data_IF_914803907368
#
_entry.id   IF_914803907368
#
_cell.length_a   1.000
_cell.length_b   1.000
_cell.length_c   1.000
_cell.angle_alpha   90.00
_cell.angle_beta   90.00
_cell.angle_gamma   90.00
#
_symmetry.space_group_name_H-M   'P 1'
#
loop_
_entity.id
_entity.type
_entity.pdbx_description
1 polymer ?
#
# COMPACT_ATOMS: atom_id res chain seq x y z
N UNK A 1 5.89 16.38 4.58
CA UNK A 1 6.96 15.99 4.01
C UNK A 1 7.09 14.03 4.13
N UNK A 2 6.60 13.76 5.39
CA UNK A 2 6.33 11.93 5.50
C UNK A 2 5.53 11.46 4.68
N UNK A 3 4.16 12.02 4.72
CA UNK A 3 3.50 11.72 4.10
C UNK A 3 3.21 11.54 2.14
N UNK A 4 4.23 12.82 1.93
CA UNK A 4 4.33 12.98 0.69
C UNK A 4 5.17 11.93 -0.04
N UNK A 5 6.17 11.70 0.96
CA UNK A 5 7.16 11.05 0.28
C UNK A 5 6.67 9.16 0.56
N UNK A 6 5.97 8.80 1.34
CA UNK A 6 4.76 7.81 1.19
C UNK A 6 4.04 7.35 0.04
N UNK A 7 3.29 8.76 -0.40
CA UNK A 7 2.44 8.57 -1.21
C UNK A 7 2.94 8.39 -2.80
N UNK A 8 4.15 9.07 -3.07
CA UNK A 8 5.36 9.11 -4.31
C UNK A 8 6.15 7.99 -3.92
N UNK A 9 6.28 7.07 -2.84
CA UNK A 9 6.95 6.09 -2.88
C UNK A 9 5.77 4.78 -3.68
N UNK A 10 4.65 5.09 -3.18
CA UNK A 10 3.27 3.60 -3.90
C UNK A 10 3.06 4.00 -4.73
N UNK A 11 2.77 5.73 -5.51
CA UNK A 11 2.29 6.15 -6.62
C UNK A 11 3.07 5.12 -7.77
N UNK A 12 2.93 4.22 -8.18
CA UNK A 12 3.92 3.76 -9.20
C UNK A 12 2.84 3.32 -10.87
N UNK A 13 1.78 3.14 -10.68
CA UNK A 13 0.50 3.41 -11.72
C UNK A 13 -0.56 3.69 -11.37
N UNK A 14 -0.75 4.51 -12.79
CA UNK A 14 -1.65 5.51 -12.69
C UNK A 14 -2.96 4.30 -12.82
N UNK A 15 -2.89 3.25 -13.68
CA UNK A 15 -3.89 2.32 -14.43
C UNK A 15 -4.80 1.64 -13.05
N UNK A 16 -4.07 1.91 -11.77
CA UNK A 16 -4.57 0.99 -10.56
C UNK A 16 -4.36 1.76 -9.03
N UNK A 17 -4.26 3.50 -10.04
CA UNK A 17 -4.58 4.26 -8.74
C UNK A 17 -5.92 5.16 -8.90
N UNK A 18 -6.93 5.09 -7.41
CA UNK A 18 -8.30 5.33 -7.90
C UNK A 18 -8.34 6.09 -7.05
N UNK A 19 -8.93 7.59 -7.07
CA UNK A 19 -9.43 8.14 -5.82
C UNK A 19 -10.97 8.47 -5.75
N UNK A 20 -12.09 8.86 -5.10
CA UNK A 20 -13.13 9.60 -5.09
C UNK A 20 -13.40 10.60 -3.89
N UNK A 21 -13.84 11.58 -4.52
CA UNK A 21 -14.34 12.83 -4.75
C UNK A 21 -15.47 13.31 -4.52
N UNK A 22 -16.22 14.27 -3.35
CA UNK A 22 -17.45 14.72 -3.95
C UNK A 22 -17.46 16.04 -3.10
N UNK A 23 -18.63 17.15 -2.98
CA UNK A 23 -18.45 18.38 -3.07
C UNK A 23 -17.70 19.00 -1.68
N UNK A 24 -17.56 17.83 -0.82
CA UNK A 24 -16.53 18.26 0.45
C UNK A 24 -15.07 17.70 0.76
N UNK A 25 -14.70 17.02 -0.98
CA UNK A 25 -13.92 17.23 -1.56
C UNK A 25 -13.41 15.77 -1.52
N UNK A 26 -12.03 15.11 -0.90
CA UNK A 26 -11.29 14.20 -1.62
C UNK A 26 -11.75 13.26 -0.33
N UNK A 27 -12.56 12.12 -0.64
CA UNK A 27 -13.36 11.24 -0.01
C UNK A 27 -11.88 10.00 0.61
N UNK A 28 -11.61 9.73 -0.22
CA UNK A 28 -10.44 8.20 -0.26
C UNK A 28 -9.88 8.25 -1.40
N UNK A 29 -8.62 7.34 -1.55
CA UNK A 29 -7.96 7.03 -2.67
C UNK A 29 -7.54 5.66 -2.43
N UNK A 30 -6.79 4.71 -3.05
CA UNK A 30 -6.59 3.53 -3.33
C UNK A 30 -5.16 3.62 -4.11
N UNK A 31 -3.99 3.51 -3.65
CA UNK A 31 -2.58 3.30 -5.05
C UNK A 31 -2.24 2.02 -4.52
N UNK A 32 -2.45 1.46 -6.01
CA UNK A 32 -2.07 -0.13 -6.36
C UNK A 32 -0.82 -0.41 -7.61
N UNK A 33 -0.30 -1.44 -7.52
CA UNK A 33 0.38 -0.93 -8.87
C UNK A 33 1.20 -2.65 -8.93
N UNK A 34 1.56 -3.05 -10.44
CA UNK A 34 2.11 -4.44 -10.51
C UNK A 34 3.59 -4.78 -9.28
N UNK A 35 3.79 -5.79 -9.04
CA UNK A 35 5.25 -5.66 -8.33
C UNK A 35 6.40 -5.75 -8.97
N UNK A 36 6.05 -5.92 -10.45
CA UNK A 36 7.13 -5.57 -11.08
C UNK A 36 7.88 -3.99 -11.46
N UNK A 37 6.73 -2.95 -10.94
CA UNK A 37 6.61 -2.13 -10.94
C UNK A 37 8.21 -1.40 -10.08
N UNK A 38 8.59 -0.30 -10.70
CA UNK A 38 9.88 -0.01 -9.59
C UNK A 38 9.10 1.39 -9.10
N UNK A 39 10.18 1.95 -7.65
CA UNK A 39 9.95 3.01 -6.79
C UNK A 39 10.83 4.31 -7.47
N UNK A 40 10.00 5.66 -8.37
CA UNK A 40 10.41 6.29 -9.19
C UNK A 40 10.60 7.68 -7.92
N UNK A 41 10.65 7.10 -6.42
CA UNK A 41 10.43 8.63 -5.73
C UNK A 41 11.79 9.18 -5.83
N UNK A 42 13.18 8.35 -5.84
CA UNK A 42 14.04 8.52 -4.78
C UNK A 42 14.86 9.75 -6.04
N UNK A 43 14.83 10.10 -7.03
CA UNK A 43 15.49 11.53 -7.19
C UNK A 43 14.88 12.42 -6.73
N UNK A 44 13.05 12.66 -6.44
CA UNK A 44 12.67 13.91 -5.84
C UNK A 44 13.17 13.49 -4.34
N UNK A 45 13.06 12.49 -3.97
CA UNK A 45 12.83 12.59 -2.15
C UNK A 45 14.84 13.17 -1.94
N UNK A 46 15.84 12.71 -2.55
CA UNK A 46 16.95 13.38 -2.24
C UNK A 46 16.78 14.96 -2.43
N UNK A 47 16.09 15.50 -3.58
CA UNK A 47 15.83 17.12 -3.73
C UNK A 47 15.29 17.29 -2.46
N UNK A 48 14.21 16.79 -2.29
CA UNK A 48 12.67 17.67 -1.26
C UNK A 48 13.79 17.38 0.22
N UNK A 49 14.37 16.58 0.65
CA UNK A 49 15.19 16.10 1.89
C UNK A 49 16.23 17.14 2.13
N UNK A 50 16.64 17.80 0.71
CA UNK A 50 17.87 18.83 0.79
C UNK A 50 18.07 19.54 2.37
N UNK A 51 16.76 20.11 2.52
CA UNK A 51 16.75 21.29 3.32
C UNK A 51 16.63 20.71 4.54
N UNK A 52 16.71 19.65 5.06
CA UNK A 52 16.32 19.14 6.22
C UNK A 52 17.55 18.55 7.11
N UNK A 53 17.62 18.85 8.29
CA UNK A 53 18.43 18.11 9.14
C UNK A 53 19.02 16.77 8.49
N UNK A 54 20.15 16.01 9.50
CA UNK A 54 20.72 14.82 9.43
C UNK A 54 19.17 13.65 9.97
N UNK A 55 19.07 14.11 11.13
CA UNK A 55 17.75 13.56 11.76
C UNK A 55 16.62 13.55 11.09
N UNK A 56 16.39 14.36 10.90
CA UNK A 56 14.52 14.41 10.20
C UNK A 56 14.56 13.73 8.88
N UNK A 57 15.67 13.85 8.18
CA UNK A 57 16.05 12.77 6.84
C UNK A 57 15.99 11.37 7.64
N UNK A 58 16.35 11.43 8.74
CA UNK A 58 16.60 9.57 9.30
C UNK A 58 15.17 9.25 9.44
N UNK A 59 14.51 10.27 9.91
CA UNK A 59 13.05 9.48 10.19
C UNK A 59 12.20 9.04 8.66
N UNK A 60 12.56 10.09 7.42
CA UNK A 60 11.63 9.44 6.68
C UNK A 60 12.16 8.23 5.70
N UNK A 61 14.00 8.25 5.94
CA UNK A 61 14.79 7.02 5.45
C UNK A 61 14.17 5.60 6.35
N UNK A 62 14.10 6.12 7.38
CA UNK A 62 13.77 4.80 8.21
C UNK A 62 12.24 4.09 8.15
N UNK A 63 11.43 5.49 8.06
CA UNK A 63 9.83 5.00 7.37
C UNK A 63 10.10 4.00 5.90
N UNK A 64 10.57 5.00 5.15
CA UNK A 64 10.57 3.95 4.01
C UNK A 64 11.76 2.89 3.43
N UNK A 65 12.46 2.42 4.62
CA UNK A 65 12.91 1.42 5.25
C UNK A 65 11.73 0.24 5.30
N UNK A 66 10.89 0.77 6.60
CA UNK A 66 9.99 -0.06 6.94
C UNK A 66 9.06 -0.78 5.82
N UNK A 67 8.64 0.46 5.22
CA UNK A 67 7.29 0.06 3.89
C UNK A 67 7.96 -0.99 2.88
N UNK A 68 9.57 -0.64 2.87
CA UNK A 68 9.95 -1.68 1.94
C UNK A 68 10.39 -2.80 2.18
N UNK A 69 10.79 -3.15 3.41
CA UNK A 69 10.75 -4.22 4.42
C UNK A 69 9.42 -4.96 3.90
N UNK A 70 8.39 -4.75 3.99
CA UNK A 70 7.19 -5.23 4.31
C UNK A 70 6.69 -5.52 2.42
N UNK A 71 6.90 -4.92 1.73
CA UNK A 71 6.96 -4.65 0.34
C UNK A 71 7.81 -6.21 -0.07
N UNK A 72 8.74 -5.75 0.70
CA UNK A 72 9.95 -7.14 0.20
C UNK A 72 9.20 -8.79 0.58
N UNK A 73 8.97 -8.85 1.66
CA UNK A 73 7.84 -10.20 2.50
C UNK A 73 6.85 -10.28 1.50
N UNK A 74 6.40 -9.32 0.77
CA UNK A 74 4.92 -9.56 -0.26
C UNK A 74 5.91 -10.36 -1.37
N UNK A 75 6.68 -9.46 -1.80
CA UNK A 75 7.59 -10.09 -2.97
C UNK A 75 8.01 -11.41 -3.22
N UNK A 76 8.07 -11.85 -1.73
CA UNK A 76 8.63 -13.53 -1.53
C UNK A 76 7.89 -14.49 -2.18
N UNK A 77 6.62 -13.95 -1.69
CA UNK A 77 5.23 -14.67 -2.05
C UNK A 77 4.44 -14.46 -3.19
N UNK A 78 4.45 -13.44 -3.84
CA UNK A 78 4.22 -13.21 -5.08
C UNK A 78 4.68 -13.45 -6.44
N UNK A 79 4.13 -13.12 -7.52
CA UNK A 79 5.05 -13.24 -8.74
C UNK A 79 4.78 -11.61 -8.79
N UNK A 80 6.26 -11.21 -10.32
CA UNK A 80 6.12 -9.73 -10.98
C UNK A 80 4.59 -9.34 -11.12
N UNK A 81 3.62 -10.23 -11.55
CA UNK A 81 3.20 -9.47 -12.45
C UNK A 81 1.33 -9.58 -11.46
N UNK A 82 1.65 -9.79 -10.05
CA UNK A 82 0.52 -9.77 -9.22
C UNK A 82 0.63 -8.29 -8.87
N UNK A 83 -0.23 -8.16 -8.52
CA UNK A 83 -0.84 -6.62 -7.84
C UNK A 83 -0.61 -6.03 -6.15
N UNK A 84 0.47 -5.43 -5.88
CA UNK A 84 0.38 -4.98 -4.53
C UNK A 84 -0.94 -3.70 -4.50
N UNK A 85 -1.48 -3.92 -3.43
CA UNK A 85 -2.52 -2.71 -2.63
C UNK A 85 -1.69 -2.01 -1.98
N UNK A 86 -0.94 -0.77 -2.13
CA UNK A 86 -0.13 -0.34 -1.51
C UNK A 86 -0.39 0.66 -0.87
N UNK A 87 -1.39 1.68 -0.80
CA UNK A 87 -1.70 2.85 -0.16
C UNK A 87 -3.39 2.86 -0.10
N UNK A 88 -3.53 2.62 1.27
CA UNK A 88 -5.42 3.21 0.83
C UNK A 88 -6.30 3.92 2.35
N UNK A 89 -6.62 4.56 1.99
CA UNK A 89 -7.33 5.37 2.85
C UNK A 89 -8.39 5.74 2.18
N UNK A 90 -9.62 5.51 3.18
CA UNK A 90 -11.09 6.39 3.50
C UNK A 90 -11.60 6.98 4.54
N UNK A 91 -12.50 8.50 3.97
CA UNK A 91 -12.89 9.01 5.44
C UNK A 91 -14.00 8.59 5.55
N UNK A 92 -15.44 7.85 4.41
CA UNK A 92 -16.19 8.18 4.95
C UNK A 92 -16.56 6.79 4.84
N UNK A 93 -17.92 5.99 5.43
CA UNK A 93 -18.12 4.85 5.68
C UNK A 93 -18.56 4.49 3.95
N UNK A 94 -18.29 2.87 3.16
CA UNK A 94 -18.73 2.69 2.10
C UNK A 94 -17.52 3.31 1.24
N UNK A 95 -16.65 4.33 0.84
CA UNK A 95 -15.97 4.87 0.05
C UNK A 95 -14.85 3.81 -0.05
N UNK A 96 -14.04 3.03 0.81
CA UNK A 96 -13.47 1.84 0.99
C UNK A 96 -13.88 1.00 -0.52
N UNK A 97 -15.07 0.30 0.30
CA UNK A 97 -15.23 -0.62 -0.66
C UNK A 97 -15.58 -0.47 -1.97
N UNK A 98 -16.05 0.93 -2.43
CA UNK A 98 -16.46 1.38 -3.65
C UNK A 98 -15.22 1.45 -4.54
N UNK A 99 -13.57 2.34 -3.86
CA UNK A 99 -12.16 1.76 -4.32
C UNK A 99 -11.76 0.55 -4.39
N UNK A 100 -11.88 -0.38 -3.09
CA UNK A 100 -11.79 -1.87 -3.44
C UNK A 100 -12.36 -2.33 -4.72
N UNK A 101 -13.33 -2.34 -5.08
CA UNK A 101 -14.17 -2.92 -6.33
C UNK A 101 -13.27 -2.36 -7.38
N UNK A 102 -13.04 -0.81 -7.65
CA UNK A 102 -12.52 -0.48 -8.98
C UNK A 102 -11.22 -0.94 -9.14
N UNK A 103 -10.76 -1.27 -8.29
CA UNK A 103 -9.43 -1.85 -8.31
C UNK A 103 -9.64 -3.43 -8.74
N UNK A 104 -10.05 -3.69 -7.90
CA UNK A 104 -10.56 -5.49 -8.43
C UNK A 104 -11.04 -5.32 -9.87
N UNK A 105 -11.82 -4.52 -10.05
CA UNK A 105 -11.85 -4.78 -11.47
C UNK A 105 -11.09 -3.81 -12.93
N UNK A 106 -10.66 -3.21 -12.52
CA UNK A 106 -9.45 -2.71 -13.38
C UNK A 106 -8.28 -4.28 -13.24
N UNK A 107 -8.14 -4.79 -12.21
CA UNK A 107 -7.16 -6.04 -12.19
C UNK A 107 -7.36 -7.08 -12.40
N UNK A 108 -9.07 -7.76 -12.86
CA UNK A 108 -9.72 -8.14 -13.82
C UNK A 108 -10.15 -7.97 -15.16
N UNK A 109 -10.03 -6.90 -15.47
CA UNK A 109 -10.06 -6.60 -17.03
C UNK A 109 -8.18 -6.33 -17.75
N UNK A 110 -7.69 -6.35 -16.70
CA UNK A 110 -5.81 -6.60 -17.14
C UNK A 110 -6.08 -7.92 -16.79
N UNK A 111 -5.87 -8.94 -16.25
CA UNK A 111 -5.84 -10.62 -16.54
C UNK A 111 -5.27 -10.19 -15.21
N UNK A 112 -5.09 -9.92 -14.39
CA UNK A 112 -3.88 -9.88 -12.85
C UNK A 112 -4.50 -10.93 -12.38
N UNK A 113 -4.26 -12.13 -11.57
CA UNK A 113 -4.80 -13.38 -11.21
C UNK A 113 -4.99 -13.24 -9.35
N UNK A 114 -3.56 -12.56 -8.58
CA UNK A 114 -3.71 -12.58 -7.40
C UNK A 114 -3.14 -10.83 -7.16
N UNK A 115 -4.00 -10.15 -5.84
CA UNK A 115 -4.03 -8.89 -5.12
C UNK A 115 -3.41 -9.43 -3.86
N UNK A 116 -2.18 -8.52 -3.73
CA UNK A 116 -1.68 -8.45 -2.51
C UNK A 116 -1.58 -7.50 -1.55
N UNK A 117 -1.70 -7.63 -0.32
CA UNK A 117 -1.29 -6.52 0.66
C UNK A 117 -0.84 -6.52 1.86
N UNK A 118 0.22 -6.09 2.52
CA UNK A 118 0.09 -5.91 3.52
C UNK A 118 -0.63 -4.61 4.80
N UNK A 119 -1.13 -5.23 6.20
CA UNK A 119 -1.43 -4.24 7.05
C UNK A 119 -0.67 -4.78 8.34
N UNK A 120 -0.12 -3.46 9.10
CA UNK A 120 -0.13 -3.85 10.22
C UNK A 120 -0.75 -3.90 11.53
N UNK A 121 -0.44 -3.58 12.53
CA UNK A 121 -1.17 -3.74 14.28
C UNK A 121 -2.34 -2.22 13.91
N UNK A 122 -1.91 -1.35 13.31
CA UNK A 122 -2.34 -0.18 13.63
C UNK A 122 -3.41 0.07 12.39
N UNK A 123 -3.46 -0.72 11.12
CA UNK A 123 -4.50 -0.38 10.37
C UNK A 123 -6.07 -1.44 10.83
N UNK A 124 -7.28 -1.25 10.24
CA UNK A 124 -8.36 -2.38 10.44
C UNK A 124 -7.86 -3.57 9.52
N UNK A 125 -6.50 -4.44 10.08
CA UNK A 125 -6.77 -5.48 9.14
C UNK A 125 -7.54 -6.85 9.20
N UNK A 126 -8.58 -6.64 10.21
CA UNK A 126 -10.08 -7.75 9.77
C UNK A 126 -10.53 -7.10 8.81
N UNK A 127 -10.46 -5.58 8.38
CA UNK A 127 -11.31 -5.41 7.44
C UNK A 127 -11.40 -6.18 5.77
N UNK A 128 -9.93 -6.61 5.84
CA UNK A 128 -9.42 -7.53 4.56
C UNK A 128 -9.86 -8.78 4.69
N UNK A 129 -10.61 -9.24 5.43
CA UNK A 129 -10.64 -10.66 5.77
C UNK A 129 -11.94 -10.82 5.30
N UNK A 130 -12.52 -9.88 5.95
CA UNK A 130 -14.33 -9.71 5.26
C UNK A 130 -14.73 -8.92 4.04
N UNK A 131 -13.40 -8.83 3.76
CA UNK A 131 -13.67 -9.16 2.23
C UNK A 131 -12.93 -10.24 1.50
N UNK A 132 -13.09 -11.23 1.51
CA UNK A 132 -12.72 -12.62 0.79
C UNK A 132 -11.04 -12.27 0.68
N UNK A 133 -10.28 -11.47 1.81
CA UNK A 133 -9.07 -11.89 1.43
C UNK A 133 -8.61 -12.93 2.71
N UNK A 134 -7.39 -13.58 2.16
CA UNK A 134 -7.10 -14.85 2.95
C UNK A 134 -5.60 -14.44 3.10
N UNK A 135 -4.96 -14.46 4.69
CA UNK A 135 -3.87 -14.54 5.11
C UNK A 135 -2.76 -15.33 4.31
N UNK A 136 -1.64 -14.83 4.23
CA UNK A 136 -0.70 -15.52 3.48
C UNK A 136 0.46 -15.74 4.58
N UNK A 137 0.37 -14.65 5.00
CA UNK A 137 2.08 -14.66 6.09
C UNK A 137 1.57 -13.72 7.40
N UNK A 138 2.31 -13.89 8.93
CA UNK A 138 1.62 -12.80 9.68
C UNK A 138 3.36 -13.10 10.26
N UNK A 139 4.16 -11.81 10.26
CA UNK A 139 5.48 -11.47 11.18
C UNK A 139 5.47 -10.42 12.33
N UNK A 140 6.31 -10.45 12.69
CA UNK A 140 6.56 -9.17 13.53
C UNK A 140 7.52 -7.83 12.91
N UNK A 141 7.31 -6.91 12.68
CA UNK A 141 7.97 -5.50 12.10
C UNK A 141 9.15 -4.98 13.72
N UNK A 142 9.82 -4.77 13.19
CA UNK A 142 11.35 -4.03 14.45
C UNK A 142 11.38 -3.16 13.96
N UNK A 143 11.09 -2.71 12.83
CA UNK A 143 12.19 -1.87 12.56
C UNK A 143 11.85 -0.18 12.39
N UNK A 144 11.20 0.09 13.01
CA UNK A 144 9.72 1.32 13.52
C UNK A 144 10.20 1.62 15.15
N UNK A 145 11.61 1.34 15.96
CA UNK A 145 11.69 1.36 17.18
C UNK A 145 10.38 2.21 17.94
N UNK A 146 10.51 3.72 16.77
CA UNK A 146 9.19 4.68 17.81
C UNK A 146 7.72 3.57 17.84
N UNK A 147 7.51 2.70 16.99
CA UNK A 147 6.43 2.30 17.26
C UNK A 147 6.40 0.77 18.00
N UNK A 148 7.63 0.53 18.17
CA UNK A 148 7.75 -1.10 18.79
C UNK A 148 7.58 -2.06 18.17
N UNK A 149 7.25 -3.23 18.42
CA UNK A 149 7.31 -4.36 17.69
C UNK A 149 5.56 -4.38 17.20
N UNK A 150 5.74 -4.46 15.82
CA UNK A 150 4.41 -3.94 14.70
C UNK A 150 4.14 -5.85 14.35
N UNK A 151 2.99 -6.25 15.01
CA UNK A 151 2.56 -7.32 13.87
C UNK A 151 2.19 -7.07 12.87
N UNK A 152 2.30 -7.66 12.07
CA UNK A 152 2.04 -7.70 10.01
C UNK A 152 1.79 -8.32 10.14
N UNK A 153 1.01 -8.66 8.69
CA UNK A 153 -0.08 -9.28 8.14
C UNK A 153 -0.19 -9.66 6.86
N UNK A 154 0.38 -9.95 5.80
CA UNK A 154 0.31 -10.28 4.43
C UNK A 154 -0.77 -10.87 3.87
N UNK A 155 -2.14 -10.10 3.34
CA UNK A 155 -3.46 -10.72 2.75
C UNK A 155 -3.06 -10.61 1.24
N UNK A 156 -3.53 -11.82 0.79
CA UNK A 156 -4.06 -11.95 -0.95
C UNK A 156 -5.42 -12.68 -1.19
N UNK A 157 -5.97 -12.34 -2.52
CA UNK A 157 -7.13 -12.27 -3.09
C UNK A 157 -6.51 -12.98 -4.38
N UNK A 158 -7.37 -13.96 -4.73
CA UNK A 158 -7.23 -14.79 -5.85
C UNK A 158 -8.31 -14.46 -6.83
N UNK A 159 -8.46 -14.51 -8.54
CA UNK A 159 -8.82 -14.63 -9.27
C UNK A 159 -10.73 -14.50 -9.13
N UNK A 160 -11.12 -14.57 -8.18
CA UNK A 160 -12.99 -14.81 -7.94
C UNK A 160 -12.96 -13.03 -7.33
N UNK A 161 -12.84 -12.37 -8.29
CA UNK A 161 -12.98 -10.91 -7.72
C UNK A 161 -14.26 -10.81 -8.10
N UNK A 162 -15.35 -10.68 -7.18
CA UNK A 162 -16.46 -10.29 -7.40
C UNK A 162 -17.49 -11.08 -7.72
N UNK A 163 -17.60 -11.86 -6.68
CA UNK A 163 -18.90 -13.35 -6.71
C UNK A 163 -19.90 -12.51 -5.52
#
# INVERSE_FOLDING_TARGET
MLYEAMVRYYFRSESFSFKLADDDGMQGFLLAAPLSERDHSQAWLKKALAPFTCEEQDLVYNYLRYLSYNGQRVRALSKPEDLLLCLFLSRKSGVGSRLLKKVEAAAKEQGIKKLFLWADATCDYAYYRRRGYSEAEQFTNTLLPELGAQETWIYRKSDNYGD
#
